data_IF_560284809182
#
_entry.id   IF_560284809182
#
_cell.length_a   1.000
_cell.length_b   1.000
_cell.length_c   1.000
_cell.angle_alpha   90.00
_cell.angle_beta   90.00
_cell.angle_gamma   90.00
#
_symmetry.space_group_name_H-M   'P 1'
#
loop_
_entity.id
_entity.type
_entity.pdbx_description
1 polymer ?
#
# COMPACT_ATOMS: atom_id res chain seq x y z
N UNK A 1 20.36 -2.60 12.63
CA UNK A 1 19.88 -3.65 12.43
C UNK A 1 19.30 -4.31 13.66
N UNK A 2 18.42 -5.46 13.23
CA UNK A 2 17.99 -6.30 14.17
C UNK A 2 18.62 -7.94 14.28
N UNK A 3 18.79 -8.44 13.15
CA UNK A 3 19.74 -9.17 13.02
C UNK A 3 21.04 -9.29 13.50
N UNK A 4 21.64 -9.74 13.98
CA UNK A 4 23.01 -9.90 14.75
C UNK A 4 24.04 -10.70 13.88
N UNK A 5 23.60 -11.68 14.00
CA UNK A 5 24.26 -13.00 13.03
C UNK A 5 23.21 -14.03 12.48
N UNK A 6 24.02 -14.87 11.45
CA UNK A 6 23.00 -15.84 10.63
C UNK A 6 24.24 -16.80 10.65
N UNK A 7 24.09 -18.01 10.88
CA UNK A 7 24.60 -19.39 11.25
C UNK A 7 23.97 -20.32 10.51
N UNK A 8 24.67 -21.03 9.44
CA UNK A 8 24.65 -22.18 9.02
C UNK A 8 24.74 -23.75 10.03
N UNK A 9 24.01 -24.36 10.63
CA UNK A 9 24.32 -25.25 11.45
C UNK A 9 24.15 -26.57 11.15
N UNK A 10 23.52 -26.71 10.05
CA UNK A 10 23.27 -28.11 9.25
C UNK A 10 23.14 -27.60 7.53
N UNK A 11 23.11 -28.67 6.37
CA UNK A 11 22.33 -28.30 5.45
C UNK A 11 21.03 -27.92 5.20
N UNK A 12 20.33 -28.17 6.20
CA UNK A 12 18.74 -27.37 6.54
C UNK A 12 18.47 -26.90 7.88
N UNK A 13 20.05 -26.67 8.15
CA UNK A 13 19.41 -25.70 9.17
C UNK A 13 19.72 -24.60 9.62
N UNK A 14 19.58 -22.98 9.26
CA UNK A 14 19.62 -21.93 9.99
C UNK A 14 19.05 -21.38 11.17
N UNK A 15 20.47 -20.73 11.66
CA UNK A 15 19.95 -19.99 13.38
C UNK A 15 20.32 -18.53 12.94
N UNK A 16 19.28 -17.66 13.48
CA UNK A 16 19.23 -16.25 13.21
C UNK A 16 19.60 -15.88 14.62
N UNK A 17 20.61 -15.09 15.06
CA UNK A 17 20.73 -14.36 16.26
C UNK A 17 20.25 -13.06 16.50
N UNK A 18 19.11 -13.02 16.99
CA UNK A 18 18.88 -11.48 16.95
C UNK A 18 19.41 -10.60 18.03
N UNK A 19 19.31 -9.43 18.09
CA UNK A 19 20.14 -8.04 18.91
C UNK A 19 19.01 -7.87 19.94
N UNK A 20 17.69 -8.39 20.05
CA UNK A 20 16.72 -8.07 21.13
C UNK A 20 15.43 -9.26 20.34
N UNK A 21 14.75 -9.36 21.36
CA UNK A 21 13.18 -10.20 20.66
C UNK A 21 12.48 -9.19 19.75
N UNK A 22 12.00 -9.57 18.86
CA UNK A 22 11.04 -8.64 17.10
C UNK A 22 10.23 -9.59 17.33
N UNK A 23 9.08 -9.48 18.05
CA UNK A 23 7.47 -10.48 17.61
C UNK A 23 7.67 -10.52 15.70
N UNK A 24 7.56 -9.24 15.41
CA UNK A 24 6.97 -9.43 13.52
C UNK A 24 7.92 -9.91 12.66
N UNK A 25 9.31 -10.96 13.87
CA UNK A 25 10.98 -11.08 12.75
C UNK A 25 9.93 -12.45 11.80
N UNK A 26 9.17 -13.71 11.93
CA UNK A 26 8.76 -14.09 11.29
C UNK A 26 7.99 -13.67 10.37
N UNK A 27 7.14 -12.79 10.28
CA UNK A 27 6.08 -12.27 9.55
C UNK A 27 6.87 -11.49 8.37
N UNK A 28 7.93 -10.85 8.86
CA UNK A 28 9.01 -10.06 8.22
C UNK A 28 9.40 -11.10 6.89
N UNK A 29 9.82 -12.22 7.80
CA UNK A 29 11.01 -13.08 6.55
C UNK A 29 9.64 -13.72 5.69
N UNK A 30 8.63 -13.58 5.91
CA UNK A 30 7.33 -14.46 4.76
C UNK A 30 7.03 -13.67 3.61
N UNK A 31 8.20 -12.12 3.79
CA UNK A 31 6.93 -11.40 2.78
C UNK A 31 8.54 -11.80 1.71
N UNK A 32 7.68 -11.26 0.72
CA UNK A 32 7.84 -11.55 -0.97
C UNK A 32 9.24 -11.46 -1.24
N UNK A 33 10.14 -10.67 -0.71
CA UNK A 33 10.93 -10.11 -0.76
C UNK A 33 12.44 -10.30 -0.37
N UNK A 34 11.77 -11.38 1.02
CA UNK A 34 12.98 -12.05 1.93
C UNK A 34 12.61 -13.68 1.58
N UNK A 35 12.55 -13.86 0.24
CA UNK A 35 13.06 -15.28 -0.56
C UNK A 35 14.09 -15.75 -0.67
N UNK A 36 14.44 -16.86 -0.61
CA UNK A 36 15.95 -17.34 0.01
C UNK A 36 16.21 -17.04 -1.68
N UNK A 37 17.79 -17.07 -1.61
CA UNK A 37 18.21 -16.97 -3.35
C UNK A 37 19.27 -17.44 -3.22
N UNK A 38 19.44 -17.90 -4.73
CA UNK A 38 21.07 -18.90 -4.99
C UNK A 38 22.16 -17.98 -4.48
N UNK A 39 23.23 -18.54 -4.05
CA UNK A 39 24.30 -18.25 -3.35
C UNK A 39 25.24 -18.22 -4.48
N UNK A 40 25.34 -19.26 -5.16
CA UNK A 40 26.11 -19.26 -6.36
C UNK A 40 25.83 -18.37 -6.90
N UNK A 41 24.70 -17.97 -7.77
CA UNK A 41 24.56 -17.38 -8.81
C UNK A 41 24.45 -15.98 -8.21
N UNK A 42 25.04 -15.69 -6.99
CA UNK A 42 24.61 -14.04 -6.20
C UNK A 42 26.34 -13.84 -6.61
N UNK A 43 27.10 -15.03 -5.63
CA UNK A 43 28.86 -14.90 -6.48
C UNK A 43 29.14 -14.87 -7.55
N UNK A 44 28.88 -15.57 -8.32
CA UNK A 44 28.85 -15.05 -9.86
C UNK A 44 29.09 -13.95 -10.21
N UNK A 45 27.51 -13.18 -10.15
CA UNK A 45 27.51 -11.93 -10.75
C UNK A 45 28.19 -10.93 -10.08
N UNK A 46 28.40 -11.02 -8.50
CA UNK A 46 29.04 -10.21 -7.76
C UNK A 46 30.95 -10.30 -8.50
N UNK A 47 30.84 -11.53 -9.02
CA UNK A 47 32.32 -11.38 -9.24
C UNK A 47 32.62 -11.33 -10.52
N UNK A 48 31.43 -11.02 -11.59
CA UNK A 48 31.53 -10.68 -12.83
C UNK A 48 30.79 -9.40 -13.25
N UNK A 49 31.19 -8.32 -11.33
CA UNK A 49 30.29 -7.24 -11.64
C UNK A 49 28.67 -6.86 -12.36
N UNK A 50 28.12 -7.82 -12.52
CA UNK A 50 26.83 -7.84 -12.89
C UNK A 50 25.92 -7.87 -11.78
N UNK A 51 25.93 -6.71 -10.59
CA UNK A 51 24.82 -7.42 -9.49
C UNK A 51 23.43 -6.87 -10.30
N UNK A 52 23.35 -5.75 -10.89
CA UNK A 52 22.08 -5.96 -11.48
C UNK A 52 21.24 -6.50 -12.27
N UNK A 53 22.27 -7.77 -12.61
CA UNK A 53 21.35 -9.07 -13.48
C UNK A 53 20.62 -9.54 -12.11
N UNK A 54 21.09 -9.82 -10.88
CA UNK A 54 20.10 -10.09 -9.91
C UNK A 54 18.63 -10.29 -10.33
N UNK A 55 18.02 -8.73 -9.87
CA UNK A 55 17.14 -8.15 -10.63
C UNK A 55 16.35 -8.63 -11.98
N UNK A 56 17.08 -8.23 -12.91
CA UNK A 56 17.11 -8.73 -14.21
C UNK A 56 17.01 -10.25 -14.89
N UNK A 57 17.57 -10.47 -14.20
CA UNK A 57 17.44 -12.20 -14.53
C UNK A 57 17.49 -13.34 -13.34
N UNK A 58 16.58 -13.06 -12.89
CA UNK A 58 16.07 -14.02 -11.65
C UNK A 58 16.31 -15.72 -11.81
N UNK A 59 16.90 -16.35 -10.55
CA UNK A 59 16.84 -17.56 -10.13
C UNK A 59 16.19 -18.33 -9.07
N UNK A 60 15.25 -18.89 -9.30
CA UNK A 60 14.54 -19.41 -8.32
C UNK A 60 14.23 -20.93 -8.44
N UNK A 61 13.76 -21.29 -7.35
CA UNK A 61 12.89 -22.45 -7.28
C UNK A 61 10.68 -22.62 -6.94
N UNK A 62 10.98 -21.29 -7.53
CA UNK A 62 9.21 -21.18 -7.96
C UNK A 62 8.54 -21.84 -9.24
N UNK A 63 7.69 -22.17 -9.57
CA UNK A 63 6.17 -22.52 -10.39
C UNK A 63 6.53 -22.31 -11.45
N UNK A 64 7.08 -21.18 -11.77
CA UNK A 64 7.13 -20.47 -13.06
C UNK A 64 8.77 -20.12 -13.07
N UNK A 65 9.72 -20.41 -14.29
CA UNK A 65 11.15 -19.97 -14.85
C UNK A 65 11.22 -19.05 -15.38
N UNK A 66 12.00 -17.96 -15.18
CA UNK A 66 11.91 -16.74 -15.76
C UNK A 66 12.25 -16.95 -17.36
N UNK A 67 12.10 -15.59 -18.40
CA UNK A 67 12.34 -16.03 -19.78
C UNK A 67 12.79 -14.86 -20.05
N UNK A 68 12.26 -13.79 -19.81
CA UNK A 68 13.09 -12.17 -20.42
C UNK A 68 11.75 -11.62 -19.99
N UNK A 69 12.29 -10.24 -19.82
CA UNK A 69 11.81 -8.95 -19.32
C UNK A 69 11.91 -8.17 -20.42
N UNK A 70 10.62 -7.48 -21.00
CA UNK A 70 10.91 -6.24 -22.08
C UNK A 70 10.39 -5.22 -21.41
N UNK A 71 11.22 -4.17 -20.97
CA UNK A 71 10.88 -3.01 -20.31
C UNK A 71 9.84 -2.29 -20.72
N UNK A 72 8.97 -2.22 -19.91
CA UNK A 72 7.84 -1.14 -20.15
C UNK A 72 6.98 -2.23 -21.15
N UNK A 73 6.75 -3.16 -21.69
CA UNK A 73 5.72 -4.05 -22.82
C UNK A 73 5.53 -5.45 -21.88
N UNK A 74 6.75 -6.43 -21.27
CA UNK A 74 6.30 -7.57 -20.92
C UNK A 74 7.00 -8.66 -20.27
N UNK A 75 6.61 -9.48 -19.27
CA UNK A 75 7.31 -10.06 -18.60
C UNK A 75 7.22 -11.79 -18.86
N UNK A 76 7.81 -12.36 -19.48
CA UNK A 76 7.63 -14.17 -19.52
C UNK A 76 8.14 -15.20 -19.02
N UNK A 77 7.29 -16.15 -18.93
CA UNK A 77 7.90 -16.80 -17.51
C UNK A 77 7.09 -18.17 -18.89
N UNK A 78 7.94 -19.52 -17.90
CA UNK A 78 7.38 -21.07 -18.80
C UNK A 78 7.07 -21.55 -17.74
N UNK A 79 6.50 -22.52 -17.84
CA UNK A 79 6.18 -23.41 -16.53
C UNK A 79 7.32 -24.21 -15.97
N UNK A 80 7.45 -24.29 -14.74
CA UNK A 80 8.51 -25.31 -14.19
C UNK A 80 8.08 -26.87 -14.17
N UNK A 81 8.22 -27.49 -15.33
CA UNK A 81 7.26 -28.80 -14.85
C UNK A 81 8.08 -30.16 -13.45
N UNK A 82 9.60 -29.40 -12.99
CA UNK A 82 9.86 -30.04 -12.15
C UNK A 82 9.70 -29.43 -10.86
N UNK A 83 8.78 -28.59 -10.37
CA UNK A 83 8.73 -27.93 -9.65
C UNK A 83 8.15 -28.87 -7.84
N UNK A 84 8.88 -29.16 -7.21
CA UNK A 84 8.76 -29.50 -5.94
C UNK A 84 7.45 -29.82 -5.53
N UNK A 85 6.82 -29.01 -5.53
CA UNK A 85 5.00 -29.12 -5.33
C UNK A 85 4.10 -29.29 -6.72
N UNK A 86 4.87 -30.06 -7.71
CA UNK A 86 3.94 -30.00 -9.04
C UNK A 86 3.70 -28.94 -9.58
N UNK A 87 3.89 -29.29 -11.11
CA UNK A 87 4.38 -28.18 -11.91
C UNK A 87 2.75 -27.34 -12.24
N UNK A 88 2.91 -25.65 -12.68
CA UNK A 88 1.89 -25.52 -13.00
C UNK A 88 0.72 -25.99 -14.32
N UNK A 89 -0.79 -25.59 -14.39
CA UNK A 89 -1.36 -25.95 -15.30
C UNK A 89 -1.55 -25.31 -16.60
N UNK A 90 -0.82 -23.90 -16.65
CA UNK A 90 -0.50 -23.25 -17.64
C UNK A 90 1.03 -23.60 -17.89
N UNK A 91 1.16 -22.95 -19.37
CA UNK A 91 2.81 -23.53 -19.80
C UNK A 91 3.46 -22.06 -19.92
N UNK A 92 2.38 -21.25 -20.32
CA UNK A 92 3.46 -20.39 -19.94
C UNK A 92 2.62 -19.08 -19.50
N UNK A 93 3.40 -17.92 -18.87
CA UNK A 93 2.84 -16.84 -18.04
C UNK A 93 3.73 -16.29 -18.68
N UNK A 94 2.22 -14.76 -18.95
CA UNK A 94 2.64 -13.53 -19.59
C UNK A 94 2.00 -12.31 -19.20
N UNK A 95 3.10 -11.72 -18.29
CA UNK A 95 2.82 -10.07 -17.88
C UNK A 95 2.49 -8.98 -19.03
N UNK A 96 1.64 -8.55 -19.62
CA UNK A 96 1.41 -7.15 -20.52
C UNK A 96 1.30 -6.30 -19.42
N UNK A 97 2.45 -5.64 -19.84
CA UNK A 97 2.78 -4.02 -19.29
C UNK A 97 1.65 -3.24 -19.39
N UNK A 98 0.22 -2.12 -18.79
CA UNK A 98 -0.67 -1.88 -19.38
C UNK A 98 -0.83 -0.81 -17.99
N UNK A 99 -0.28 0.14 -18.13
CA UNK A 99 -0.79 1.15 -17.46
C UNK A 99 -2.26 1.28 -16.98
N UNK A 100 -2.61 1.92 -18.63
CA UNK A 100 -3.95 2.28 -18.32
C UNK A 100 -4.83 1.47 -18.27
N UNK A 101 -5.97 1.53 -17.00
CA UNK A 101 -7.31 0.71 -16.63
C UNK A 101 -8.33 0.72 -18.02
N UNK A 102 -8.54 1.03 -18.53
CA UNK A 102 -9.52 0.93 -20.08
C UNK A 102 -8.76 0.16 -20.99
N UNK A 103 -7.70 0.55 -21.13
CA UNK A 103 -6.87 -0.69 -22.30
C UNK A 103 -6.71 -1.77 -21.60
N UNK A 104 -6.72 -2.09 -20.65
CA UNK A 104 -6.47 -3.47 -19.92
C UNK A 104 -8.21 -4.18 -19.82
N UNK A 105 -8.72 -3.08 -19.64
CA UNK A 105 -10.25 -3.93 -19.98
C UNK A 105 -10.60 -4.10 -21.22
N UNK A 106 -10.26 -2.83 -22.33
CA UNK A 106 -10.81 -3.63 -23.85
C UNK A 106 -9.50 -5.02 -24.36
N UNK A 107 -8.10 -5.54 -23.68
CA UNK A 107 -7.72 -6.72 -23.91
C UNK A 107 -8.19 -7.75 -23.09
N UNK A 108 -9.27 -7.41 -22.27
CA UNK A 108 -9.35 -8.49 -21.23
C UNK A 108 -10.75 -8.65 -22.39
N UNK A 109 -11.66 -7.76 -23.42
CA UNK A 109 -12.71 -8.01 -23.76
C UNK A 109 -12.08 -8.70 -25.10
N UNK A 110 -11.28 -8.09 -25.92
CA UNK A 110 -10.76 -8.72 -27.21
C UNK A 110 -10.31 -10.48 -26.55
N UNK A 111 -9.86 -10.86 -25.78
CA UNK A 111 -9.32 -11.96 -25.49
C UNK A 111 -7.74 -12.10 -25.44
N UNK A 112 -7.17 -10.32 -25.48
CA UNK A 112 -5.53 -10.44 -25.89
C UNK A 112 -5.05 -10.58 -24.41
N UNK A 113 -5.70 -10.60 -23.23
CA UNK A 113 -5.43 -10.95 -22.15
C UNK A 113 -6.69 -11.44 -21.49
N UNK A 114 -6.12 -12.57 -20.29
CA UNK A 114 -7.02 -13.88 -20.01
C UNK A 114 -7.50 -13.22 -18.06
N UNK A 115 -6.48 -12.21 -17.87
CA UNK A 115 -7.08 -11.73 -16.54
C UNK A 115 -6.22 -10.26 -16.15
N UNK A 116 -7.16 -9.26 -16.28
CA UNK A 116 -6.56 -7.76 -15.44
C UNK A 116 -6.69 -7.81 -13.57
N UNK A 117 -5.75 -6.55 -13.91
CA UNK A 117 -5.40 -6.20 -11.83
C UNK A 117 -6.05 -4.94 -11.93
N UNK A 118 -6.84 -4.39 -10.88
CA UNK A 118 -6.80 -3.54 -10.92
C UNK A 118 -7.71 -2.54 -11.81
N UNK A 119 -8.82 -3.42 -12.42
CA UNK A 119 -10.03 -2.77 -13.00
C UNK A 119 -10.70 -1.42 -12.83
N UNK A 120 -10.67 -0.64 -13.38
CA UNK A 120 -11.60 1.13 -12.85
C UNK A 120 -12.51 0.55 -12.23
N UNK A 121 -13.15 1.04 -11.31
CA UNK A 121 -14.48 0.65 -10.44
C UNK A 121 -15.78 1.02 -11.40
N UNK A 122 -15.28 2.14 -12.30
CA UNK A 122 -16.39 2.24 -13.28
C UNK A 122 -16.98 1.44 -14.38
N UNK A 123 -16.16 0.46 -14.97
CA UNK A 123 -15.94 -0.45 -15.90
C UNK A 123 -16.69 -2.17 -15.05
N UNK A 124 -16.68 -1.93 -13.65
CA UNK A 124 -17.46 -3.20 -13.10
C UNK A 124 -18.79 -3.78 -13.44
N UNK A 125 -19.87 -2.81 -13.79
CA UNK A 125 -20.87 -3.25 -14.41
C UNK A 125 -21.27 -3.73 -15.87
N UNK A 126 -20.08 -3.53 -16.15
CA UNK A 126 -19.81 -3.85 -17.68
C UNK A 126 -19.33 -5.11 -17.84
N UNK A 127 -18.36 -5.30 -16.80
CA UNK A 127 -17.59 -6.64 -17.37
C UNK A 127 -18.66 -7.43 -16.49
N UNK A 128 -19.02 -7.79 -15.43
CA UNK A 128 -20.22 -8.11 -14.65
C UNK A 128 -21.73 -9.04 -15.81
N UNK A 129 -22.29 -7.85 -16.53
CA UNK A 129 -23.04 -7.99 -17.56
C UNK A 129 -22.13 -8.89 -18.48
N UNK A 130 -20.84 -8.77 -18.96
CA UNK A 130 -20.28 -10.07 -20.31
C UNK A 130 -20.06 -11.30 -20.13
N UNK A 131 -21.25 -12.09 -20.26
CA UNK A 131 -21.18 -13.81 -19.89
C UNK A 131 -19.84 -14.07 -20.15
N UNK A 132 -18.74 -13.45 -21.29
CA UNK A 132 -17.58 -14.22 -21.35
C UNK A 132 -16.66 -13.80 -20.35
N UNK A 133 -16.87 -13.02 -19.45
CA UNK A 133 -16.00 -12.39 -18.08
C UNK A 133 -16.70 -12.93 -16.93
N UNK A 134 -15.75 -12.58 -16.00
CA UNK A 134 -16.36 -12.43 -14.67
C UNK A 134 -15.38 -11.98 -13.86
N UNK A 135 -15.81 -11.56 -12.86
CA UNK A 135 -15.23 -10.36 -11.46
C UNK A 135 -14.57 -11.22 -10.36
N UNK A 136 -14.23 -11.35 -9.80
CA UNK A 136 -13.85 -11.61 -8.39
C UNK A 136 -13.21 -10.35 -7.68
N UNK A 137 -13.83 -10.56 -6.51
CA UNK A 137 -13.25 -9.25 -5.24
C UNK A 137 -12.74 -9.95 -3.61
N UNK A 138 -12.19 -9.00 -3.07
CA UNK A 138 -11.82 -9.92 -2.12
C UNK A 138 -11.46 -8.14 -0.92
N UNK A 139 -11.35 -8.61 0.26
CA UNK A 139 -10.77 -7.61 1.38
C UNK A 139 -9.32 -7.46 1.17
N UNK A 140 -8.55 -6.42 1.09
CA UNK A 140 -7.09 -5.96 1.01
C UNK A 140 -6.79 -5.23 1.93
N UNK A 141 -5.37 -5.98 2.56
CA UNK A 141 -4.61 -5.03 3.66
C UNK A 141 -4.35 -3.67 2.95
N UNK A 142 -5.13 -2.57 2.67
CA UNK A 142 -5.14 -1.18 1.95
C UNK A 142 -5.32 -0.04 3.11
N UNK A 143 -4.98 0.97 2.67
CA UNK A 143 -5.44 2.24 3.41
C UNK A 143 -5.17 3.02 2.09
N UNK A 144 -5.66 4.31 1.67
CA UNK A 144 -5.63 5.63 1.27
C UNK A 144 -5.25 6.64 2.22
N UNK A 145 -4.69 7.48 2.13
CA UNK A 145 -4.79 8.48 3.10
C UNK A 145 -4.28 9.51 2.66
N UNK A 146 -4.22 10.66 2.94
CA UNK A 146 -3.97 12.18 2.88
C UNK A 146 -3.01 12.47 3.59
N UNK A 147 -1.61 12.59 3.61
CA UNK A 147 -0.07 12.98 4.54
C UNK A 147 0.20 14.36 4.76
N UNK A 148 0.33 14.84 6.22
CA UNK A 148 0.23 16.02 5.99
C UNK A 148 1.56 16.68 6.69
N UNK A 149 2.54 16.67 6.22
CA UNK A 149 3.72 17.08 6.28
C UNK A 149 4.69 18.16 7.57
N UNK A 150 4.56 17.59 8.77
CA UNK A 150 4.30 18.10 10.06
C UNK A 150 5.88 18.80 9.95
N UNK A 151 6.98 17.99 9.59
CA UNK A 151 8.19 19.68 9.13
C UNK A 151 7.65 21.08 8.96
N UNK A 152 6.50 21.03 7.85
CA UNK A 152 6.43 22.36 7.30
C UNK A 152 5.23 22.92 8.05
N UNK A 153 5.49 24.47 8.20
CA UNK A 153 3.76 25.15 8.66
C UNK A 153 3.08 24.99 8.08
N UNK A 154 1.99 25.31 7.56
CA UNK A 154 0.98 25.36 9.16
C UNK A 154 0.72 23.85 10.44
N UNK A 155 1.49 22.92 9.18
CA UNK A 155 0.95 21.15 9.82
C UNK A 155 2.02 20.69 10.40
N UNK A 156 2.81 22.03 11.01
CA UNK A 156 3.76 21.42 12.82
C UNK A 156 1.95 21.80 14.02
N UNK A 157 1.12 22.61 13.60
CA UNK A 157 0.10 22.67 14.48
C UNK A 157 -1.26 21.34 14.28
N UNK A 158 -1.37 20.86 15.60
CA UNK A 158 -2.08 19.57 15.24
C UNK A 158 -3.45 20.29 14.75
N UNK A 159 -3.96 21.64 15.68
CA UNK A 159 -5.28 21.83 15.45
C UNK A 159 -5.49 22.55 13.93
N UNK A 160 -4.87 22.43 12.57
CA UNK A 160 -4.75 22.88 11.23
C UNK A 160 -4.95 21.16 11.19
N UNK A 161 -3.95 20.10 11.40
CA UNK A 161 -4.38 18.78 10.75
C UNK A 161 -5.45 18.12 11.14
N UNK A 162 -6.38 19.13 12.08
CA UNK A 162 -7.63 18.39 12.77
C UNK A 162 -8.97 18.89 11.69
N UNK A 163 -8.44 20.19 11.46
CA UNK A 163 -8.69 21.14 10.70
C UNK A 163 -8.99 20.53 9.38
N UNK A 164 -7.72 20.13 8.65
CA UNK A 164 -8.39 19.35 7.39
C UNK A 164 -9.16 17.90 7.65
N UNK A 165 -9.09 17.22 8.78
CA UNK A 165 -9.57 16.46 8.69
C UNK A 165 -11.49 16.18 8.63
N UNK A 166 -11.65 17.71 9.06
CA UNK A 166 -12.89 18.29 9.55
C UNK A 166 -13.32 18.41 7.86
N UNK A 167 -12.73 19.12 7.03
CA UNK A 167 -12.84 19.83 6.00
C UNK A 167 -13.05 18.84 4.71
N UNK A 168 -12.44 17.73 4.51
CA UNK A 168 -12.02 17.02 3.48
C UNK A 168 -13.53 16.13 3.87
N UNK A 169 -14.45 15.82 2.78
CA UNK A 169 -15.81 14.65 2.92
C UNK A 169 -15.38 13.75 2.33
N UNK A 170 -14.48 12.62 3.39
CA UNK A 170 -14.52 11.14 2.83
C UNK A 170 -15.63 10.33 2.05
N UNK A 171 -17.19 10.42 2.39
CA UNK A 171 -17.98 10.15 1.57
C UNK A 171 -18.37 9.97 0.29
N UNK A 172 -18.33 11.44 -0.31
CA UNK A 172 -18.43 11.99 -1.23
C UNK A 172 -16.83 11.34 -2.03
N UNK A 173 -15.83 10.78 -1.49
CA UNK A 173 -14.63 10.72 -2.46
C UNK A 173 -15.01 9.16 -2.72
N UNK A 174 -15.25 8.05 -1.70
CA UNK A 174 -15.71 7.24 -1.93
C UNK A 174 -16.78 6.71 -2.47
N UNK A 175 -18.07 7.39 -2.74
CA UNK A 175 -18.50 8.01 -3.97
C UNK A 175 -18.06 7.60 -5.38
N UNK A 176 -17.79 8.35 -5.43
CA UNK A 176 -17.01 9.05 -6.71
C UNK A 176 -15.68 8.72 -7.33
N UNK A 177 -14.65 8.42 -6.28
CA UNK A 177 -13.68 7.52 -6.70
C UNK A 177 -14.01 5.78 -6.89
N UNK A 178 -14.32 5.39 -5.50
CA UNK A 178 -14.45 4.04 -5.34
C UNK A 178 -15.41 3.52 -5.59
N UNK A 179 -16.66 4.13 -6.02
CA UNK A 179 -18.12 3.48 -6.78
C UNK A 179 -18.91 2.71 -5.38
N UNK A 180 -18.75 3.33 -4.34
CA UNK A 180 -19.24 3.05 -3.28
C UNK A 180 -18.36 1.19 -2.46
N UNK A 181 -17.18 0.92 -3.12
CA UNK A 181 -16.66 -0.34 -3.05
C UNK A 181 -14.97 0.23 -2.52
N UNK A 182 -15.69 1.01 -1.34
CA UNK A 182 -14.83 1.14 -0.56
C UNK A 182 -15.13 1.27 0.94
N UNK A 183 -14.75 0.46 2.16
CA UNK A 183 -15.30 1.33 4.03
C UNK A 183 -14.36 2.64 3.91
N UNK A 184 -14.69 3.44 4.31
CA UNK A 184 -13.99 4.67 5.43
C UNK A 184 -12.95 4.36 6.52
N UNK A 185 -12.02 4.65 5.87
CA UNK A 185 -11.06 4.79 7.16
C UNK A 185 -10.95 5.63 8.35
N UNK A 186 -10.74 5.14 9.59
CA UNK A 186 -10.52 5.98 10.40
C UNK A 186 -9.53 5.69 10.82
N UNK A 187 -8.59 4.66 11.13
CA UNK A 187 -7.53 4.56 11.74
C UNK A 187 -6.08 3.74 10.49
N UNK A 188 -5.04 4.14 10.67
CA UNK A 188 -4.14 3.68 10.15
C UNK A 188 -3.81 2.60 9.52
N UNK A 189 -5.09 1.40 10.32
CA UNK A 189 -4.83 -0.09 9.86
C UNK A 189 -5.84 -0.31 9.15
N UNK A 190 -6.10 -1.59 8.35
CA UNK A 190 -7.56 -1.68 7.85
C UNK A 190 -8.02 -3.00 8.83
N UNK A 191 -9.54 -2.58 8.51
CA UNK A 191 -10.58 -3.32 9.94
C UNK A 191 -9.99 -5.01 9.56
N UNK A 192 -9.39 -5.86 8.57
CA UNK A 192 -9.04 -7.08 8.68
C UNK A 192 -7.79 -7.17 9.34
N UNK A 193 -6.93 -6.18 10.50
CA UNK A 193 -5.74 -6.70 10.70
C UNK A 193 -6.57 -6.92 12.41
N UNK A 194 -6.08 -7.51 13.36
CA UNK A 194 -6.29 -8.27 14.62
C UNK A 194 -6.28 -7.12 15.68
N UNK A 195 -5.59 -6.43 15.74
CA UNK A 195 -5.16 -4.97 16.57
C UNK A 195 -6.24 -3.60 15.88
N UNK A 196 -6.89 -3.57 14.97
CA UNK A 196 -7.96 -3.10 14.55
C UNK A 196 -9.07 -2.68 15.83
N UNK A 197 -8.29 -0.69 16.25
CA UNK A 197 -9.56 -0.62 17.22
C UNK A 197 -10.44 -0.07 16.35
N UNK A 198 -11.41 -0.50 16.69
CA UNK A 198 -13.11 -0.20 16.73
C UNK A 198 -13.94 0.43 17.17
N UNK A 199 -13.47 1.04 18.66
CA UNK A 199 -13.71 1.90 19.09
C UNK A 199 -12.95 3.61 18.87
N UNK A 200 -12.21 4.29 18.19
CA UNK A 200 -11.41 5.28 17.46
C UNK A 200 -12.81 5.39 16.92
N UNK A 201 -13.30 7.22 16.91
CA UNK A 201 -14.55 7.50 16.26
C UNK A 201 -13.47 8.19 15.37
N UNK A 202 -14.26 8.57 13.77
CA UNK A 202 -13.69 9.14 12.80
C UNK A 202 -14.02 10.93 12.97
N UNK A 203 -13.54 11.93 12.07
CA UNK A 203 -13.74 13.19 12.25
C UNK A 203 -15.05 13.20 11.16
N UNK A 204 -15.71 13.85 11.98
CA UNK A 204 -17.07 14.33 10.62
C UNK A 204 -16.75 15.36 10.06
N UNK A 205 -17.51 15.33 8.53
CA UNK A 205 -17.34 15.96 7.76
C UNK A 205 -18.01 17.51 8.25
N UNK A 206 -17.10 18.68 8.04
CA UNK A 206 -18.07 19.61 9.14
C UNK A 206 -16.97 20.62 9.06
N UNK A 207 -16.99 21.71 7.42
CA UNK A 207 -16.76 23.23 7.34
C UNK A 207 -16.52 24.17 8.73
N UNK A 208 -17.77 24.32 9.30
CA UNK A 208 -17.64 25.17 10.22
C UNK A 208 -17.24 24.69 11.45
N UNK A 209 -16.80 23.40 11.77
CA UNK A 209 -15.67 22.85 12.72
C UNK A 209 -14.09 23.10 12.65
N UNK A 210 -14.22 22.74 11.31
CA UNK A 210 -12.54 23.21 10.01
C UNK A 210 -12.18 24.57 10.49
N UNK A 211 -13.10 25.55 9.90
CA UNK A 211 -13.09 27.13 10.29
C UNK A 211 -13.38 27.88 12.06
N UNK A 212 -13.67 26.38 12.57
CA UNK A 212 -13.74 27.27 14.00
C UNK A 212 -11.82 26.32 14.70
N UNK A 213 -11.62 25.57 14.41
CA UNK A 213 -9.87 25.07 14.60
C UNK A 213 -9.05 25.97 13.96
N UNK A 214 -9.03 26.28 12.68
CA UNK A 214 -8.46 27.01 11.63
C UNK A 214 -8.35 28.45 12.34
N UNK A 215 -9.10 28.65 13.34
CA UNK A 215 -9.12 30.43 13.75
C UNK A 215 -9.01 30.35 15.08
N UNK A 216 -8.78 28.99 15.92
CA UNK A 216 -7.98 28.81 16.98
C UNK A 216 -6.48 28.47 16.77
N UNK A 217 -6.35 28.13 15.82
CA UNK A 217 -4.84 27.78 15.11
C UNK A 217 -4.36 29.10 14.64
N UNK A 218 -4.95 30.07 14.64
CA UNK A 218 -4.45 31.65 14.09
C UNK A 218 -4.48 31.50 12.58
N UNK A 219 -5.20 30.95 11.66
CA UNK A 219 -5.15 30.62 10.45
C UNK A 219 -7.05 31.39 10.05
N UNK A 220 -7.45 31.90 10.54
CA UNK A 220 -8.62 32.56 10.42
C UNK A 220 -8.94 32.85 8.51
N UNK A 221 -8.32 33.01 8.15
CA UNK A 221 -8.24 33.64 6.66
C UNK A 221 -7.49 32.50 5.75
N UNK A 222 -7.49 31.56 6.41
CA UNK A 222 -7.09 30.40 5.80
C UNK A 222 -5.20 30.37 5.52
N UNK A 223 -4.72 29.70 3.94
CA UNK A 223 -3.72 29.67 3.95
C UNK A 223 -3.23 28.97 2.16
N UNK A 224 -2.41 29.10 1.84
CA UNK A 224 -1.92 28.89 0.57
C UNK A 224 -0.91 27.24 0.36
N UNK A 225 -1.29 26.35 -0.17
CA UNK A 225 -0.63 24.96 -0.03
C UNK A 225 -0.52 24.43 -1.46
N UNK A 226 0.29 23.32 -0.80
CA UNK A 226 0.23 21.92 -2.25
C UNK A 226 -0.15 21.10 -1.96
N UNK A 227 -0.93 20.35 -2.77
CA UNK A 227 -1.31 18.48 -2.63
C UNK A 227 -1.03 17.92 -3.79
N UNK A 228 -0.23 17.08 -3.73
CA UNK A 228 0.42 16.17 -4.31
C UNK A 228 -0.28 15.33 -4.61
N UNK A 229 -1.05 15.40 -5.74
CA UNK A 229 -2.28 13.86 -6.27
C UNK A 229 -0.98 12.85 -6.78
N UNK A 230 -2.37 11.61 -6.41
CA UNK A 230 -1.31 10.54 -6.97
C UNK A 230 -1.30 10.28 -8.46
N UNK A 231 -0.10 10.03 -9.28
CA UNK A 231 -0.17 10.08 -10.63
C UNK A 231 -0.82 8.63 -11.35
N UNK A 232 -0.70 7.43 -10.38
CA UNK A 232 -0.52 6.06 -10.94
C UNK A 232 -2.42 5.81 -9.98
N UNK A 233 -2.77 4.51 -10.43
CA UNK A 233 -4.03 3.86 -10.27
C UNK A 233 -3.41 2.84 -9.17
N UNK A 234 -3.85 2.81 -8.03
CA UNK A 234 -4.02 2.25 -7.11
C UNK A 234 -4.87 1.36 -5.82
N UNK A 235 -4.66 0.23 -5.91
CA UNK A 235 -5.95 -0.43 -4.88
C UNK A 235 -6.44 0.33 -3.95
N UNK A 236 -5.06 1.09 -3.51
CA UNK A 236 -5.97 2.06 -2.24
C UNK A 236 -6.41 3.83 -2.80
N UNK A 237 -6.43 3.81 -4.24
CA UNK A 237 -6.59 5.08 -4.69
C UNK A 237 -7.04 4.98 -6.20
N UNK A 238 -8.02 4.68 -6.97
CA UNK A 238 -8.26 4.31 -8.48
C UNK A 238 -8.05 5.81 -9.14
N UNK A 239 -8.16 6.92 -8.37
CA UNK A 239 -8.02 7.96 -9.45
C UNK A 239 -7.71 9.25 -8.43
N UNK A 240 -6.41 9.45 -8.12
CA UNK A 240 -5.40 10.85 -7.65
C UNK A 240 -5.59 11.87 -8.03
N UNK A 241 -6.05 12.48 -9.69
CA UNK A 241 -6.52 13.59 -10.34
C UNK A 241 -7.80 13.68 -9.45
N UNK A 242 -8.84 13.11 -10.08
CA UNK A 242 -9.77 13.21 -9.60
C UNK A 242 -10.52 13.71 -7.97
N UNK A 243 -9.71 12.81 -6.93
CA UNK A 243 -9.70 13.04 -6.06
C UNK A 243 -8.95 14.06 -5.14
N UNK A 244 -8.15 14.41 -5.96
CA UNK A 244 -7.02 16.08 -5.50
C UNK A 244 -8.21 16.79 -5.89
N UNK A 245 -8.92 17.24 -7.31
CA UNK A 245 -9.66 18.17 -7.56
C UNK A 245 -10.79 18.24 -6.41
N UNK A 246 -11.07 17.05 -6.00
CA UNK A 246 -11.88 17.13 -4.79
C UNK A 246 -11.75 17.45 -3.52
N UNK A 247 -10.58 17.46 -2.95
CA UNK A 247 -9.78 17.72 -2.17
C UNK A 247 -9.61 19.21 -1.94
N UNK A 248 -9.01 19.94 -3.27
CA UNK A 248 -9.33 21.07 -3.23
C UNK A 248 -10.25 21.49 -3.66
N UNK A 249 -11.17 21.34 -3.78
CA UNK A 249 -12.32 22.19 -3.75
C UNK A 249 -12.93 22.66 -2.54
N UNK A 250 -12.90 21.12 -1.65
CA UNK A 250 -13.36 21.27 -0.22
C UNK A 250 -12.24 21.78 0.63
N UNK A 251 -10.84 22.18 0.78
CA UNK A 251 -10.36 22.94 1.18
C UNK A 251 -10.57 24.23 0.92
N UNK A 252 -11.34 24.55 0.13
CA UNK A 252 -11.03 25.79 -0.31
C UNK A 252 -12.24 26.37 -0.02
N UNK A 253 -13.14 25.67 0.84
CA UNK A 253 -14.67 26.08 1.27
C UNK A 253 -14.05 26.00 2.92
N UNK A 254 -13.20 26.34 3.47
CA UNK A 254 -12.53 26.50 4.48
C UNK A 254 -11.52 27.50 4.52
N UNK A 255 -10.51 28.54 3.14
CA UNK A 255 -10.00 29.51 3.01
C UNK A 255 -8.31 28.58 2.55
N UNK A 256 -8.50 27.38 2.26
CA UNK A 256 -7.52 27.19 2.21
C UNK A 256 -7.37 26.15 0.75
N UNK A 257 -6.22 27.60 0.14
CA UNK A 257 -6.15 27.07 -1.34
C UNK A 257 -4.46 26.20 -1.62
N UNK A 258 -5.14 25.20 -2.21
CA UNK A 258 -4.04 24.17 -2.69
C UNK A 258 -4.14 24.57 -3.77
N UNK A 259 -2.85 24.13 -4.62
CA UNK A 259 -2.20 24.28 -5.79
C UNK A 259 -2.30 22.85 -6.20
N UNK A 260 -2.46 21.90 -7.19
CA UNK A 260 -2.46 20.59 -7.46
C UNK A 260 -0.87 19.98 -8.29
N UNK A 261 -0.38 19.38 -7.56
CA UNK A 261 1.13 19.40 -7.77
C UNK A 261 1.03 17.68 -8.30
N UNK A 262 1.65 17.54 -9.48
CA UNK A 262 1.71 15.92 -9.77
C UNK A 262 3.26 15.83 -10.32
N UNK A 263 4.20 14.16 -10.35
CA UNK A 263 5.21 13.91 -11.09
C UNK A 263 4.91 12.44 -11.56
N UNK A 264 5.66 12.08 -12.51
CA UNK A 264 5.75 10.81 -13.03
C UNK A 264 6.04 9.88 -11.38
N UNK A 265 5.71 9.03 -11.50
CA UNK A 265 5.67 7.87 -10.63
C UNK A 265 7.00 7.60 -9.41
N UNK A 266 7.81 7.34 -10.49
CA UNK A 266 9.33 7.38 -9.50
C UNK A 266 9.77 8.80 -8.83
N UNK A 267 9.58 9.80 -9.47
CA UNK A 267 10.33 11.12 -8.98
C UNK A 267 8.80 11.42 -7.87
N UNK A 268 7.64 10.98 -7.91
CA UNK A 268 6.51 11.44 -6.85
C UNK A 268 7.25 10.32 -5.74
N UNK A 269 7.85 9.50 -5.75
CA UNK A 269 8.19 8.33 -4.45
C UNK A 269 9.11 9.27 -4.08
N UNK A 270 10.75 9.95 -4.92
CA UNK A 270 11.27 10.58 -4.60
C UNK A 270 11.68 11.30 -3.93
N UNK A 271 11.03 12.52 -4.40
CA UNK A 271 10.64 13.80 -3.91
C UNK A 271 10.02 13.61 -2.75
N UNK A 272 9.04 12.82 -1.95
CA UNK A 272 8.10 12.01 -1.07
C UNK A 272 9.19 11.90 -0.07
N UNK A 273 10.23 11.03 0.21
CA UNK A 273 10.97 10.61 0.45
C UNK A 273 11.90 11.50 1.48
N UNK A 274 12.37 12.65 0.39
CA UNK A 274 12.91 13.76 0.23
C UNK A 274 12.37 14.91 1.17
N UNK A 275 10.53 14.48 1.55
CA UNK A 275 9.72 15.54 2.15
C UNK A 275 9.52 16.75 1.92
N UNK A 276 9.57 16.94 0.73
CA UNK A 276 9.30 18.26 -0.87
C UNK A 276 8.36 18.31 -0.50
N UNK A 277 6.86 17.38 -0.12
CA UNK A 277 5.30 17.89 -0.26
C UNK A 277 5.14 18.37 1.00
N UNK A 278 3.82 18.91 1.12
CA UNK A 278 2.82 19.70 1.91
C UNK A 278 2.10 18.77 2.35
N UNK A 279 0.97 18.62 1.18
CA UNK A 279 0.10 17.58 1.73
C UNK A 279 0.48 16.86 -0.04
N UNK A 280 0.31 15.37 0.97
CA UNK A 280 -0.15 14.16 -0.30
C UNK A 280 -0.68 13.01 -0.24
N UNK A 281 -0.93 12.64 -1.14
CA UNK A 281 -2.12 11.38 -1.21
C UNK A 281 -0.90 10.58 -1.58
N UNK A 282 -1.41 9.04 -0.84
CA UNK A 282 -0.75 8.05 -0.82
C UNK A 282 -1.59 6.73 -0.07
N UNK A 283 -1.24 5.53 -0.05
CA UNK A 283 -1.57 4.88 1.21
C UNK A 283 -0.58 3.85 1.25
N UNK A 284 -1.23 2.28 1.86
CA UNK A 284 -0.09 1.31 1.54
C UNK A 284 -0.75 -0.31 2.15
N UNK A 285 -0.33 -0.96 0.87
CA UNK A 285 -0.86 -2.30 1.25
C UNK A 285 0.14 -2.62 1.99
N UNK A 286 -0.39 -3.76 2.48
CA UNK A 286 -0.04 -4.39 3.74
C UNK A 286 1.32 -5.61 3.19
N UNK A 287 2.43 -5.88 3.38
CA UNK A 287 3.26 -6.82 3.15
C UNK A 287 3.51 -8.19 3.91
N UNK A 288 2.24 -7.84 5.22
CA UNK A 288 2.46 -9.04 5.71
C UNK A 288 1.00 -8.57 6.62
N UNK A 289 0.79 -9.86 7.76
CA UNK A 289 -0.53 -9.76 8.34
C UNK A 289 -0.33 -8.92 9.78
N UNK A 290 0.76 -8.56 9.88
CA UNK A 290 1.50 -7.81 11.42
C UNK A 290 1.28 -6.32 11.43
N UNK A 291 0.15 -5.85 12.50
CA UNK A 291 0.29 -4.09 12.38
C UNK A 291 1.38 -3.44 12.45
N UNK A 292 2.96 -4.26 12.93
CA UNK A 292 3.96 -3.26 12.61
C UNK A 292 4.18 -2.54 11.01
N UNK A 293 4.15 -3.52 10.12
CA UNK A 293 3.83 -3.52 8.93
C UNK A 293 3.39 -1.96 8.61
N UNK A 294 2.22 -1.12 9.08
CA UNK A 294 1.73 -0.11 9.13
C UNK A 294 2.22 0.93 10.04
N UNK A 295 2.07 0.28 11.25
CA UNK A 295 2.38 1.60 12.16
C UNK A 295 3.93 1.94 12.40
N UNK A 296 4.48 1.30 12.67
CA UNK A 296 5.94 1.17 12.41
C UNK A 296 6.66 2.17 11.08
N UNK A 297 6.56 1.45 10.30
CA UNK A 297 6.85 1.44 9.03
C UNK A 297 6.77 2.95 8.58
N UNK A 298 5.35 3.21 8.63
CA UNK A 298 4.34 4.36 8.16
C UNK A 298 4.64 5.74 9.69
N UNK A 299 4.58 5.53 10.58
CA UNK A 299 4.12 7.05 11.27
C UNK A 299 5.39 6.47 12.65
N UNK A 300 6.53 5.80 12.47
CA UNK A 300 7.47 5.60 13.79
C UNK A 300 8.31 6.81 13.54
N UNK A 301 9.13 7.34 14.18
CA UNK A 301 10.16 8.39 14.19
C UNK A 301 11.33 8.29 12.96
N UNK A 302 11.59 6.65 13.51
CA UNK A 302 12.71 6.10 12.25
C UNK A 302 12.90 6.17 11.21
N UNK A 303 11.59 6.03 10.76
CA UNK A 303 10.44 5.94 9.07
C UNK A 303 10.73 7.46 8.55
N UNK A 304 10.32 8.65 9.74
CA UNK A 304 11.10 9.42 9.05
C UNK A 304 12.39 9.83 8.51
N UNK A 305 13.37 9.18 8.63
CA UNK A 305 14.58 8.93 8.23
C UNK A 305 15.16 8.24 7.01
N UNK A 306 14.20 6.99 6.89
CA UNK A 306 14.18 6.44 5.47
C UNK A 306 13.00 6.94 4.81
N UNK A 307 12.24 7.93 4.89
CA UNK A 307 11.48 8.34 3.97
C UNK A 307 10.09 7.80 4.10
N UNK A 308 9.82 6.69 4.50
CA UNK A 308 8.30 6.31 4.71
C UNK A 308 7.32 6.64 5.24
N UNK A 309 7.85 7.07 6.52
CA UNK A 309 6.65 8.20 7.10
C UNK A 309 6.77 9.49 6.06
N UNK A 310 5.86 9.44 5.49
CA UNK A 310 5.48 10.77 4.63
C UNK A 310 5.14 12.10 5.26
N UNK A 311 4.52 11.78 6.26
CA UNK A 311 3.89 12.77 7.20
C UNK A 311 4.68 13.49 8.34
N UNK A 312 5.99 13.24 7.90
CA UNK A 312 7.40 13.26 8.54
C UNK A 312 7.41 13.67 10.40
N UNK A 313 6.03 12.71 10.89
CA UNK A 313 5.70 12.73 12.20
C UNK A 313 5.93 11.84 12.89
N UNK A 314 6.62 12.66 14.17
CA UNK A 314 7.56 12.00 15.24
C UNK A 314 6.71 12.46 16.39
N UNK A 315 6.71 11.40 17.23
CA UNK A 315 5.76 11.66 18.12
C UNK A 315 6.31 10.34 19.23
N UNK A 316 7.12 10.91 20.25
CA UNK A 316 7.39 9.65 21.39
C UNK A 316 6.65 8.77 22.06
N UNK A 317 5.28 9.68 22.64
CA UNK A 317 4.64 8.21 23.20
C UNK A 317 4.10 7.29 22.57
N UNK A 318 3.57 7.40 20.63
CA UNK A 318 3.17 6.36 20.17
C UNK A 318 4.59 5.54 19.61
N UNK A 319 5.31 6.31 19.72
CA UNK A 319 7.33 5.33 19.13
C UNK A 319 7.05 4.46 19.84
N UNK A 320 6.88 4.65 21.43
CA UNK A 320 7.20 3.96 22.61
C UNK A 320 6.44 2.88 22.96
N UNK A 321 5.26 2.90 22.39
CA UNK A 321 3.75 2.16 22.52
C UNK A 321 4.00 0.79 21.02
N UNK A 322 4.59 1.08 20.13
CA UNK A 322 5.04 0.34 18.79
C UNK A 322 6.16 -0.31 19.09
N UNK A 323 7.10 0.20 19.92
CA UNK A 323 8.62 -0.62 20.15
C UNK A 323 8.52 -1.25 21.60
N UNK A 324 7.56 -1.26 22.81
CA UNK A 324 7.17 -2.07 23.30
C UNK A 324 6.05 -3.11 22.51
N UNK A 325 5.69 -3.05 21.84
CA UNK A 325 4.38 -4.01 21.02
C UNK A 325 5.71 -5.08 20.51
N UNK A 326 6.91 -4.60 19.70
CA UNK A 326 7.90 -5.57 19.29
C UNK A 326 8.75 -6.24 19.94
N UNK A 327 8.42 -6.19 21.50
CA UNK A 327 9.35 -6.91 22.16
C UNK A 327 8.23 -8.23 22.73
N UNK A 328 7.30 -7.98 22.43
CA UNK A 328 6.07 -8.80 23.34
C UNK A 328 5.66 -10.25 22.64
N UNK A 329 5.78 -11.10 22.87
CA UNK A 329 5.84 -12.64 22.29
C UNK A 329 3.97 -13.13 22.33
N UNK A 330 3.74 -12.50 23.10
CA UNK A 330 2.09 -12.79 23.03
C UNK A 330 0.80 -11.45 22.59
N UNK A 331 0.47 -12.39 21.30
CA UNK A 331 -0.48 -11.14 20.04
C UNK A 331 -1.54 -10.62 21.00
N UNK A 332 -2.07 -11.24 22.52
CA UNK A 332 -3.09 -10.03 23.20
C UNK A 332 -2.51 -8.57 23.90
N UNK A 333 -1.38 -9.01 24.13
CA UNK A 333 -0.54 -7.63 24.61
C UNK A 333 0.21 -6.97 23.65
N UNK A 334 0.23 -7.22 22.35
CA UNK A 334 0.42 -6.31 21.42
C UNK A 334 -0.81 -5.49 20.75
N UNK A 335 -1.50 -6.15 20.95
CA UNK A 335 -3.23 -5.76 20.52
C UNK A 335 -3.17 -4.67 21.40
N UNK A 336 -3.38 -4.59 22.75
CA UNK A 336 -3.22 -3.38 24.07
C UNK A 336 -2.71 -2.23 23.04
N UNK A 337 -1.26 -2.86 22.74
CA UNK A 337 -0.34 -1.64 22.72
C UNK A 337 -0.84 -0.73 21.59
N UNK A 338 -1.03 -1.50 20.37
CA UNK A 338 -1.30 -1.01 18.98
C UNK A 338 -2.88 -0.61 19.03
N UNK A 339 -3.62 -0.82 20.02
CA UNK A 339 -4.72 0.07 19.82
C UNK A 339 -4.69 1.85 20.42
N UNK A 340 -3.60 1.30 21.54
CA UNK A 340 -3.03 2.89 22.26
C UNK A 340 -2.69 3.32 21.28
N UNK A 341 -1.97 3.05 20.50
CA UNK A 341 -1.36 3.99 18.82
C UNK A 341 -2.16 4.79 18.39
N UNK A 342 -3.34 3.88 18.01
CA UNK A 342 -3.86 4.20 16.79
C UNK A 342 -5.12 5.33 17.49
N UNK A 343 -5.20 5.24 18.36
CA UNK A 343 -5.94 6.94 19.76
C UNK A 343 -4.77 7.71 19.56
N UNK A 344 -3.76 7.39 19.42
CA UNK A 344 -2.87 8.37 19.77
C UNK A 344 -2.47 8.98 18.01
N UNK A 345 -2.26 8.15 17.14
CA UNK A 345 -2.17 8.84 15.78
C UNK A 345 -3.54 9.57 15.02
N UNK A 346 -5.09 8.80 15.53
CA UNK A 346 -6.10 9.53 15.65
C UNK A 346 -5.89 11.26 16.29
N UNK A 347 -5.95 11.09 17.34
CA UNK A 347 -5.33 12.72 17.90
C UNK A 347 -4.65 13.56 17.28
N UNK A 348 -3.62 13.15 17.14
CA UNK A 348 -2.23 13.77 16.74
C UNK A 348 -2.89 13.99 15.16
N UNK A 349 -3.40 13.08 14.44
CA UNK A 349 -3.46 13.51 13.22
C UNK A 349 -2.34 13.69 12.24
N UNK A 350 -1.43 12.76 12.06
CA UNK A 350 -0.30 13.21 10.98
C UNK A 350 -1.08 13.00 9.48
N UNK A 351 -1.95 12.20 9.35
CA UNK A 351 -2.99 11.49 8.24
C UNK A 351 -4.53 12.01 8.57
N UNK A 352 -4.99 12.31 7.84
CA UNK A 352 -6.46 12.01 7.09
C UNK A 352 -6.37 10.46 6.23
N UNK A 353 -6.67 9.60 7.03
CA UNK A 353 -7.12 8.54 6.96
C UNK A 353 -8.67 8.27 5.32
N UNK A 354 -8.63 7.70 4.37
CA UNK A 354 -9.67 8.30 3.37
C UNK A 354 -10.19 6.85 3.23
N UNK A 355 -9.91 5.65 2.99
CA UNK A 355 -10.61 4.38 2.10
C UNK A 355 -9.52 3.20 2.66
N UNK A 356 -10.47 2.15 3.12
CA UNK A 356 -9.98 0.40 2.68
C UNK A 356 -10.81 0.11 1.52
N UNK A 357 -10.43 -0.19 0.76
CA UNK A 357 -10.76 -0.22 -0.80
C UNK A 357 -10.78 -1.99 -0.67
N UNK A 358 -12.23 -2.41 -1.79
CA UNK A 358 -12.03 -3.64 -2.07
C UNK A 358 -11.28 -3.77 -3.07
N UNK A 359 -10.97 -5.08 -3.34
CA UNK A 359 -9.61 -5.54 -4.63
C UNK A 359 -10.66 -6.08 -5.35
N UNK A 360 -10.50 -5.58 -6.65
CA UNK A 360 -10.91 -6.57 -7.91
C UNK A 360 -10.07 -6.96 -8.90
N UNK A 361 -10.35 -8.34 -9.54
CA UNK A 361 -10.06 -8.76 -10.56
C UNK A 361 -10.64 -9.06 -11.50
N UNK A 362 -10.53 -8.49 -12.96
CA UNK A 362 -11.47 -8.84 -14.24
C UNK A 362 -10.78 -9.98 -14.63
N UNK A 363 -11.63 -11.02 -15.14
CA UNK A 363 -10.57 -12.51 -15.87
C UNK A 363 -11.66 -13.05 -17.18
N UNK A 364 -11.40 -13.44 -18.21
CA UNK A 364 -12.38 -14.50 -19.35
C UNK A 364 -12.82 -15.52 -17.94
N UNK A 365 -13.99 -15.69 -18.77
CA UNK A 365 -14.92 -17.15 -17.75
C UNK A 365 -14.54 -18.13 -17.68
N UNK A 366 -13.05 -18.76 -18.57
CA UNK A 366 -12.39 -19.95 -19.19
C UNK A 366 -11.16 -19.93 -18.00
N UNK A 367 -11.17 -18.72 -17.52
CA UNK A 367 -10.04 -18.75 -16.77
C UNK A 367 -10.57 -19.57 -15.14
N UNK A 368 -10.00 -20.45 -14.89
CA UNK A 368 -9.76 -21.45 -13.56
C UNK A 368 -9.11 -21.01 -12.34
N UNK A 369 -9.16 -21.47 -10.80
CA UNK A 369 -8.78 -21.77 -10.21
C UNK A 369 -7.74 -20.68 -9.33
N UNK A 370 -8.19 -19.47 -10.07
CA UNK A 370 -7.68 -17.89 -9.54
C UNK A 370 -7.81 -17.81 -8.10
N UNK A 371 -7.39 -17.19 -7.27
CA UNK A 371 -8.26 -16.78 -6.22
C UNK A 371 -6.97 -15.49 -5.45
N UNK A 372 -7.76 -14.27 -5.07
CA UNK A 372 -7.75 -13.04 -4.69
C UNK A 372 -6.45 -13.70 -3.29
N UNK A 373 -5.03 -12.95 -3.45
CA UNK A 373 -4.30 -12.55 -2.49
C UNK A 373 -4.41 -11.63 -1.65
N UNK A 374 -5.23 -11.59 -0.46
CA UNK A 374 -5.07 -10.57 0.49
C UNK A 374 -4.17 -9.49 0.69
N UNK A 375 -3.01 -10.03 0.40
CA UNK A 375 -1.72 -9.12 0.44
C UNK A 375 -1.36 -8.70 -0.94
N UNK A 376 -2.21 -8.81 -1.98
CA UNK A 376 -2.17 -8.18 -2.71
C UNK A 376 -1.57 -8.61 -4.20
N UNK A 377 -0.76 -9.82 -4.23
CA UNK A 377 0.14 -11.02 -4.76
C UNK A 377 -1.05 -11.80 -5.60
N UNK A 378 -0.70 -11.76 -6.85
CA UNK A 378 -0.83 -12.79 -7.76
C UNK A 378 -0.14 -14.01 -7.99
N UNK A 379 -1.13 -15.28 -7.51
CA UNK A 379 -0.37 -16.72 -7.57
C UNK A 379 -1.25 -17.22 -8.72
N UNK A 380 -0.76 -17.75 -9.45
CA UNK A 380 -0.73 -18.12 -10.58
C UNK A 380 -0.79 -19.89 -11.14
N UNK A 381 -0.07 -20.61 -9.81
CA UNK A 381 0.42 -21.87 -9.86
C UNK A 381 -0.35 -22.85 -10.23
N UNK A 382 -2.01 -22.41 -9.41
CA UNK A 382 -3.17 -23.40 -9.50
C UNK A 382 -4.12 -22.78 -10.99
N UNK A 383 -4.05 -21.52 -11.70
CA UNK A 383 -5.23 -21.14 -12.59
C UNK A 383 -4.28 -22.06 -13.61
N UNK A 384 -5.34 -22.21 -14.56
CA UNK A 384 -6.28 -23.35 -15.50
C UNK A 384 -6.65 -22.44 -16.68
N UNK A 385 -6.57 -22.59 -17.75
CA UNK A 385 -7.76 -22.46 -19.00
C UNK A 385 -8.79 -23.64 -19.37
N UNK A 386 -10.02 -23.50 -19.48
CA UNK A 386 -10.77 -24.53 -20.22
C UNK A 386 -10.76 -23.68 -21.32
#
# INVERSE_FOLDING_TARGET
>A
AIIKDVKKLDDYTVEFTLTRPEAPFLANLAMSFMSILSKEYADKLAKDDKKDNFDNFPVGTGPFVFLRYIKDTQIRYKANDSHWDGGPKVKQLVFSITPDASVRFQKLKTGECHLIIEPSPADLPAMKSNKDLKVVSGASLNVGYLAMNTEKKPYDNVLVRRAINHALNKRAYIEAIYMGHAAPAKNPLPPTLWSYNKKVKDYDYSPEKAKALLKKAGMADGFETELWTLPVTRPYNPNGKKMGEMMQADLAKVGIKAKLVSYDWPTYLKKSREGLHSLIQLGWSGDNGDPDNFLAVLLSCTSVESGSNVARWCHKPFDKLIDEAKLLTAQKDREKLYMKAQIIAKEQAPWMPIAHSTIFRGMRSNVQGYKIDPLGGDIFKQVSLK
#
